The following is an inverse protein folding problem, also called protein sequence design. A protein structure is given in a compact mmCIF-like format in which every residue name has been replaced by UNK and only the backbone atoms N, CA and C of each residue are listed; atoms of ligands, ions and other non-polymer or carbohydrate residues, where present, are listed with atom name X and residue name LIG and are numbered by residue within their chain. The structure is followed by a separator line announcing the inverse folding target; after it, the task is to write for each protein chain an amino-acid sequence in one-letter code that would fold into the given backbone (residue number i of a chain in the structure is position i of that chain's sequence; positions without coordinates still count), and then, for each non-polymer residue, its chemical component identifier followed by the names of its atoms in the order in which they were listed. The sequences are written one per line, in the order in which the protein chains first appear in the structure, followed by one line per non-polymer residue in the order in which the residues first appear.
data_IF_123070414345
#
_entry.id   IF_123070414345
#
_cell.length_a   1.000
_cell.length_b   1.000
_cell.length_c   1.000
_cell.angle_alpha   90.00
_cell.angle_beta   90.00
_cell.angle_gamma   90.00
#
_symmetry.space_group_name_H-M   'P 1'
#
loop_
_entity.id
_entity.type
_entity.pdbx_description
1 polymer ?
#
# COMPACT_ATOMS: atom_id res chain seq x y z
N UNK A 1 18.86 6.97 -37.35
CA UNK A 1 18.13 5.58 -36.41
C UNK A 1 16.85 6.46 -35.58
N UNK A 2 15.86 6.48 -36.31
CA UNK A 2 14.73 6.35 -35.42
C UNK A 2 14.86 5.45 -34.49
N UNK A 3 14.63 5.50 -33.27
CA UNK A 3 14.03 4.78 -32.12
C UNK A 3 12.68 4.43 -32.45
N UNK A 4 12.07 3.42 -33.15
CA UNK A 4 10.90 2.50 -32.86
C UNK A 4 10.89 2.53 -31.72
N UNK A 5 9.93 3.06 -31.46
CA UNK A 5 9.02 3.73 -30.22
C UNK A 5 8.07 2.27 -30.26
N UNK A 6 8.85 1.78 -28.69
CA UNK A 6 8.48 0.19 -28.63
C UNK A 6 6.62 0.55 -28.24
N UNK A 7 5.79 0.00 -29.38
CA UNK A 7 4.36 0.23 -28.71
C UNK A 7 3.21 -0.46 -27.81
N UNK A 8 4.70 -0.46 -26.75
CA UNK A 8 4.04 -1.31 -25.65
C UNK A 8 4.23 -0.36 -24.45
N UNK A 9 3.27 -0.16 -22.93
CA UNK A 9 3.25 0.55 -21.96
C UNK A 9 5.20 0.22 -21.40
N UNK A 10 5.75 0.93 -20.62
CA UNK A 10 7.07 0.73 -19.88
C UNK A 10 6.48 0.34 -18.16
N UNK A 11 6.02 -0.74 -18.18
CA UNK A 11 5.03 -1.41 -16.72
C UNK A 11 6.05 -1.19 -15.68
N UNK A 12 7.43 -1.37 -15.81
CA UNK A 12 8.71 -1.13 -14.83
C UNK A 12 8.61 0.69 -14.31
N UNK A 13 8.28 0.94 -15.33
CA UNK A 13 8.26 2.98 -14.70
C UNK A 13 6.76 3.36 -14.66
N UNK A 14 6.23 2.60 -14.54
CA UNK A 14 4.54 2.52 -13.70
C UNK A 14 5.01 2.70 -12.28
N UNK A 15 4.52 3.61 -11.39
CA UNK A 15 4.85 3.86 -9.93
C UNK A 15 3.31 5.39 -9.09
N UNK A 16 3.19 4.63 -8.28
CA UNK A 16 2.50 5.01 -7.56
C UNK A 16 2.46 4.79 -6.00
N UNK A 17 2.24 5.21 -5.16
CA UNK A 17 2.83 4.76 -3.35
C UNK A 17 1.64 5.81 -2.59
N UNK A 18 1.33 5.09 -1.72
CA UNK A 18 0.71 5.44 -0.43
C UNK A 18 1.74 6.67 0.17
N UNK A 19 2.69 7.20 -0.45
CA UNK A 19 3.40 8.38 0.71
C UNK A 19 3.31 9.71 0.02
N UNK A 20 3.48 10.95 1.03
CA UNK A 20 3.12 12.58 0.41
C UNK A 20 3.65 13.12 -0.68
N UNK A 21 4.61 12.32 -1.42
CA UNK A 21 5.29 12.64 -3.19
C UNK A 21 3.78 12.15 -3.95
N UNK A 22 3.20 11.34 -3.52
CA UNK A 22 2.03 10.53 -4.60
C UNK A 22 1.05 10.94 -3.98
N UNK A 23 0.58 10.67 -3.03
CA UNK A 23 -1.02 11.12 -2.31
C UNK A 23 -0.49 12.41 -1.07
N UNK A 24 -1.36 13.06 -1.16
CA UNK A 24 -1.07 14.57 -0.43
C UNK A 24 -2.47 15.28 0.09
N UNK A 25 -2.96 15.22 0.85
CA UNK A 25 -2.31 14.36 1.97
C UNK A 25 -2.67 13.21 2.47
N UNK A 26 -1.54 12.52 3.47
CA UNK A 26 -1.18 10.67 3.42
C UNK A 26 -2.82 10.69 3.93
N UNK A 27 -3.10 11.74 5.21
CA UNK A 27 -4.20 10.99 6.26
C UNK A 27 -5.41 12.08 6.27
N UNK A 28 -6.21 12.13 4.98
CA UNK A 28 -6.76 13.25 4.94
C UNK A 28 -8.36 13.65 5.88
N UNK A 29 -8.30 14.51 6.27
CA UNK A 29 -9.82 14.76 6.81
C UNK A 29 -11.16 14.61 5.79
N UNK A 30 -12.03 14.80 6.16
CA UNK A 30 -13.55 14.79 5.69
C UNK A 30 -13.71 15.75 4.81
N UNK A 31 -13.67 15.54 3.49
CA UNK A 31 -13.94 16.71 2.64
C UNK A 31 -12.79 17.15 2.27
N UNK A 32 -11.51 16.89 2.87
CA UNK A 32 -10.61 17.84 2.63
C UNK A 32 -9.62 17.08 0.71
N UNK A 33 -9.50 17.81 0.19
CA UNK A 33 -9.05 17.75 -1.09
C UNK A 33 -7.59 16.89 -1.39
N UNK A 34 -7.76 15.86 -1.98
CA UNK A 34 -6.10 14.88 -1.60
C UNK A 34 -5.56 14.80 -3.20
N UNK A 35 -4.40 15.42 -3.44
CA UNK A 35 -3.83 15.03 -4.68
C UNK A 35 -3.35 13.78 -4.65
N UNK A 36 -3.85 13.23 -6.25
CA UNK A 36 -2.61 11.59 -6.14
C UNK A 36 -2.44 11.88 -7.49
N UNK A 37 -1.35 10.88 -7.27
CA UNK A 37 0.05 11.22 -8.91
C UNK A 37 0.18 9.73 -9.27
N UNK A 38 0.43 9.72 -10.02
CA UNK A 38 1.43 8.34 -10.67
C UNK A 38 2.37 8.62 -12.06
N UNK A 39 3.54 7.81 -11.85
CA UNK A 39 4.53 8.16 -12.78
C UNK A 39 4.48 7.31 -13.83
N UNK A 40 5.07 7.72 -14.88
CA UNK A 40 4.95 6.57 -16.02
C UNK A 40 6.04 7.22 -16.85
N UNK A 41 6.62 6.09 -17.63
CA UNK A 41 8.24 6.02 -18.16
C UNK A 41 7.88 7.34 -19.35
N UNK A 42 8.96 8.84 -19.56
CA UNK A 42 8.90 9.70 -20.68
C UNK A 42 8.17 9.42 -22.15
N UNK A 43 7.34 10.20 -22.26
CA UNK A 43 5.99 10.10 -23.29
C UNK A 43 5.71 8.73 -23.82
N UNK A 44 5.26 7.78 -22.80
CA UNK A 44 4.48 6.51 -22.61
C UNK A 44 3.74 6.48 -22.65
N UNK A 45 2.76 7.46 -22.60
CA UNK A 45 1.28 7.48 -22.12
C UNK A 45 0.08 7.86 -22.98
N UNK A 46 -0.75 7.80 -23.82
CA UNK A 46 -1.18 8.86 -24.30
C UNK A 46 -2.49 9.36 -23.17
N UNK A 47 -2.91 8.57 -22.52
CA UNK A 47 -4.10 8.73 -21.39
C UNK A 47 -3.79 8.08 -20.01
N UNK A 48 -3.68 8.83 -19.41
CA UNK A 48 -3.88 8.41 -17.55
C UNK A 48 -5.28 8.77 -17.05
N UNK A 49 -6.06 7.71 -15.91
CA UNK A 49 -7.13 7.90 -15.77
C UNK A 49 -6.91 7.64 -14.19
N UNK A 50 -7.60 8.20 -13.28
CA UNK A 50 -8.10 7.75 -11.65
C UNK A 50 -9.66 6.95 -12.12
N UNK A 51 -9.38 6.24 -10.84
CA UNK A 51 -10.93 4.92 -11.58
C UNK A 51 -11.15 4.60 -10.35
N UNK A 52 -12.74 5.02 -9.98
CA UNK A 52 -12.93 5.09 -8.52
C UNK A 52 -14.18 4.16 -8.51
N UNK A 53 -14.71 2.95 -8.57
CA UNK A 53 -15.80 2.19 -8.67
C UNK A 53 -15.83 1.91 -10.65
N UNK A 54 -17.23 2.56 -10.77
CA UNK A 54 -17.47 2.73 -11.95
C UNK A 54 -17.18 4.34 -12.69
N UNK A 55 -16.71 5.30 -11.89
CA UNK A 55 -16.07 6.63 -11.78
C UNK A 55 -14.66 6.41 -12.83
N UNK A 56 -14.70 7.18 -13.99
CA UNK A 56 -13.22 7.33 -14.54
C UNK A 56 -13.10 8.78 -14.94
N UNK A 57 -11.93 9.05 -14.25
CA UNK A 57 -11.79 10.33 -14.56
C UNK A 57 -10.07 10.90 -14.80
N UNK A 58 -10.25 11.24 -16.32
CA UNK A 58 -8.72 11.59 -17.10
C UNK A 58 -7.69 12.52 -15.96
N UNK A 59 -6.78 12.08 -15.53
CA UNK A 59 -5.69 12.94 -15.15
C UNK A 59 -4.71 13.49 -15.80
N UNK A 60 -4.69 14.59 -15.10
CA UNK A 60 -3.68 15.64 -15.67
C UNK A 60 -2.12 15.75 -15.70
N UNK A 61 -1.29 15.75 -16.51
CA UNK A 61 0.45 15.65 -16.79
C UNK A 61 0.66 17.17 -16.05
N UNK A 62 1.70 17.14 -15.24
CA UNK A 62 1.32 18.51 -14.29
C UNK A 62 3.24 18.70 -14.16
N UNK A 63 3.98 17.33 -14.43
CA UNK A 63 5.58 17.55 -14.56
C UNK A 63 6.10 16.64 -15.41
N UNK A 64 7.17 17.01 -15.47
CA UNK A 64 8.06 16.27 -16.61
C UNK A 64 9.49 16.56 -16.42
N UNK A 65 10.23 14.69 -16.23
CA UNK A 65 11.59 15.12 -16.05
C UNK A 65 12.64 14.31 -17.35
N UNK A 66 13.68 14.27 -17.71
CA UNK A 66 14.16 13.60 -18.47
C UNK A 66 13.87 12.27 -18.69
N UNK A 67 13.25 11.23 -17.59
CA UNK A 67 13.14 10.26 -17.95
C UNK A 67 11.53 9.85 -17.49
N UNK A 68 10.52 10.34 -16.88
CA UNK A 68 9.55 10.25 -16.26
C UNK A 68 8.06 11.13 -16.47
N UNK A 69 7.68 11.09 -16.72
CA UNK A 69 6.06 11.73 -16.75
C UNK A 69 4.97 11.82 -15.29
N UNK A 70 5.16 12.50 -14.90
CA UNK A 70 4.18 12.88 -13.52
C UNK A 70 2.56 13.25 -14.08
N UNK A 71 1.54 12.61 -13.81
CA UNK A 71 -0.11 12.73 -14.14
C UNK A 71 -0.56 12.98 -12.92
N UNK A 72 -1.55 13.67 -12.01
CA UNK A 72 -2.14 14.12 -10.93
C UNK A 72 -3.50 14.61 -11.42
N UNK A 73 -4.38 13.92 -10.45
CA UNK A 73 -5.81 13.99 -10.13
C UNK A 73 -6.08 14.17 -8.99
N UNK A 74 -6.80 15.31 -9.10
CA UNK A 74 -7.73 15.49 -6.98
C UNK A 74 -8.83 15.11 -6.81
N UNK A 75 -9.23 14.56 -5.95
CA UNK A 75 -9.91 14.36 -5.27
C UNK A 75 -10.95 14.59 -4.13
N UNK A 76 -12.36 15.19 -3.50
CA UNK A 76 -12.41 15.22 -2.68
C UNK A 76 -12.91 14.17 -1.85
N UNK A 77 -12.28 13.55 -0.74
CA UNK A 77 -11.91 12.69 0.65
C UNK A 77 -13.92 12.53 0.78
N UNK A 78 -14.32 12.26 0.11
CA UNK A 78 -16.10 11.59 1.16
C UNK A 78 -15.48 10.99 2.34
N UNK A 79 -16.60 10.79 3.25
CA UNK A 79 -17.19 10.61 4.58
C UNK A 79 -16.61 9.29 4.50
N UNK A 80 -16.85 8.48 3.24
CA UNK A 80 -16.84 6.68 3.01
C UNK A 80 -15.35 6.44 2.65
N UNK A 81 -14.42 5.25 2.56
CA UNK A 81 -13.50 4.99 2.22
C UNK A 81 -13.72 4.75 0.78
N UNK A 82 -12.41 5.58 0.32
CA UNK A 82 -12.51 5.64 -1.04
C UNK A 82 -11.18 4.62 -1.31
N UNK A 83 -11.28 3.88 -2.39
CA UNK A 83 -11.12 2.84 -2.90
C UNK A 83 -11.09 2.94 -4.69
N UNK A 84 -9.55 3.12 -5.03
CA UNK A 84 -9.10 3.54 -6.10
C UNK A 84 -7.78 3.22 -6.91
N UNK A 85 -7.76 2.68 -7.97
CA UNK A 85 -6.71 2.43 -8.93
C UNK A 85 -6.45 3.63 -9.99
N UNK A 86 -5.06 3.10 -10.70
CA UNK A 86 -4.93 4.12 -12.24
C UNK A 86 -4.67 3.43 -13.46
N UNK A 87 -5.58 4.01 -14.81
CA UNK A 87 -5.27 2.94 -15.75
C UNK A 87 -4.52 4.00 -16.65
N UNK A 88 -3.89 3.77 -17.27
CA UNK A 88 -2.96 3.81 -18.37
C UNK A 88 -2.87 3.61 -19.67
N UNK A 89 -2.88 4.39 -20.67
CA UNK A 89 -3.99 3.87 -21.81
C UNK A 89 -2.38 4.34 -23.34
N UNK A 90 -1.97 3.68 -23.82
CA UNK A 90 -0.72 3.64 -25.27
C UNK A 90 -1.75 3.28 -26.60
N UNK A 91 -1.84 3.72 -27.44
CA UNK A 91 -2.25 2.75 -28.44
C UNK A 91 -3.83 2.31 -28.00
N UNK A 92 -3.59 1.01 -28.65
CA UNK A 92 -4.61 -0.03 -28.24
C UNK A 92 -3.89 -0.75 -26.74
N UNK A 93 -3.28 -0.33 -26.14
CA UNK A 93 -2.91 -1.15 -24.56
C UNK A 93 -3.44 -0.09 -23.38
N UNK A 94 -3.64 -1.11 -22.88
CA UNK A 94 -4.43 -0.53 -21.68
C UNK A 94 -3.49 -1.52 -20.72
N UNK A 95 -2.99 -0.45 -19.23
CA UNK A 95 -2.30 -0.85 -18.32
C UNK A 95 -3.20 -0.78 -17.02
N UNK A 96 -3.63 -1.29 -16.08
CA UNK A 96 -4.00 -0.80 -14.55
C UNK A 96 -2.67 -0.79 -13.48
N UNK A 97 -2.60 0.15 -12.69
CA UNK A 97 -1.81 0.35 -11.78
C UNK A 97 -2.47 -0.02 -9.96
N UNK A 98 -2.53 -0.61 -9.23
CA UNK A 98 -2.91 -0.78 -8.37
C UNK A 98 -1.49 -1.01 -6.97
N UNK A 99 -2.24 -1.18 -5.64
CA UNK A 99 -0.79 -1.55 -4.99
C UNK A 99 0.22 -2.73 -4.74
N UNK A 100 -0.76 -3.55 -5.84
CA UNK A 100 0.43 -4.93 -6.52
C UNK A 100 1.49 -4.11 -7.87
N UNK A 101 1.32 -2.99 -8.00
CA UNK A 101 1.61 -2.85 -8.90
C UNK A 101 1.00 -2.75 -10.62
N UNK A 102 1.67 -3.07 -11.97
CA UNK A 102 0.98 -3.10 -13.37
C UNK A 102 0.20 -4.24 -13.37
N UNK A 103 -0.69 -4.16 -13.73
CA UNK A 103 -1.79 -5.34 -13.88
C UNK A 103 -2.31 -5.27 -14.92
N UNK A 104 -2.61 -6.75 -15.51
CA UNK A 104 -3.71 -6.13 -16.96
C UNK A 104 -5.28 -5.88 -16.42
N UNK A 105 -5.76 -6.27 -15.55
CA UNK A 105 -7.27 -5.88 -14.70
C UNK A 105 -6.83 -5.89 -13.42
N UNK A 106 -7.67 -4.67 -12.80
CA UNK A 106 -7.52 -4.65 -11.51
C UNK A 106 -8.25 -4.95 -10.59
N UNK A 107 -8.04 -5.81 -9.75
CA UNK A 107 -8.80 -6.52 -8.47
C UNK A 107 -9.00 -5.36 -7.36
N UNK A 108 -10.51 -4.85 -7.21
CA UNK A 108 -10.44 -3.73 -6.36
C UNK A 108 -10.06 -4.11 -4.53
N UNK A 109 -9.70 -5.76 -4.12
CA UNK A 109 -9.00 -5.83 -3.15
C UNK A 109 -8.03 -5.47 -3.29
N UNK A 110 -7.20 -5.46 -4.05
CA UNK A 110 -5.77 -4.54 -4.44
C UNK A 110 -5.81 -3.00 -4.57
N UNK A 111 -6.98 -2.32 -4.77
CA UNK A 111 -7.13 -1.13 -4.79
C UNK A 111 -6.01 -0.20 -3.65
N UNK A 112 -6.05 0.69 -4.00
CA UNK A 112 -5.54 1.84 -3.22
C UNK A 112 -6.56 2.46 -2.35
N UNK A 113 -6.89 2.50 -1.12
CA UNK A 113 -7.15 3.42 -0.09
C UNK A 113 -7.33 4.13 0.70
N UNK A 114 -8.45 4.87 0.36
CA UNK A 114 -7.82 6.56 1.62
C UNK A 114 -9.44 5.78 2.77
N UNK A 115 -8.92 6.39 3.63
CA UNK A 115 -9.79 6.21 5.09
C UNK A 115 -10.07 7.84 5.77
N UNK A 116 -11.13 8.42 5.09
CA UNK A 116 -10.62 9.80 5.39
C UNK A 116 -11.27 9.93 7.20
N UNK A 117 -10.25 10.90 7.61
CA UNK A 117 -10.90 11.34 9.01
C UNK A 117 -9.92 10.34 9.98
N UNK A 118 -9.12 9.12 9.43
CA UNK A 118 -8.13 8.28 9.97
C UNK A 118 -6.87 8.86 10.29
N UNK A 119 -6.64 9.03 11.48
CA UNK A 119 -5.43 9.51 11.75
C UNK A 119 -4.34 8.63 12.61
N UNK A 120 -3.13 8.42 12.72
CA UNK A 120 -1.96 7.65 13.13
C UNK A 120 -1.76 8.48 14.32
N UNK A 121 -1.69 8.49 15.75
CA UNK A 121 -1.14 9.40 16.20
C UNK A 121 1.08 9.93 16.18
N UNK A 122 1.08 10.66 16.13
CA UNK A 122 2.36 11.19 15.74
C UNK A 122 3.36 10.27 16.72
N UNK A 123 3.11 9.91 17.75
CA UNK A 123 3.88 8.87 18.60
C UNK A 123 4.15 7.41 17.99
N UNK A 124 3.24 7.07 16.99
CA UNK A 124 3.05 5.88 16.86
C UNK A 124 3.66 5.74 15.07
N UNK A 125 4.18 7.05 14.79
CA UNK A 125 4.57 7.15 13.36
C UNK A 125 6.14 6.18 13.44
N UNK A 126 6.58 5.87 12.87
CA UNK A 126 8.20 5.30 12.35
C UNK A 126 7.76 4.76 14.01
N UNK A 127 7.43 4.06 14.77
CA UNK A 127 8.01 3.47 16.12
C UNK A 127 8.13 2.10 15.76
N UNK A 128 9.68 1.57 16.57
CA UNK A 128 9.59 -0.03 16.63
C UNK A 128 8.89 -0.17 18.12
N UNK A 129 8.19 -1.36 17.60
CA UNK A 129 7.78 -1.87 19.03
C UNK A 129 8.40 -3.37 19.03
N UNK A 130 8.68 -3.53 20.38
CA UNK A 130 9.23 -5.03 20.87
C UNK A 130 7.67 -5.59 21.98
N UNK A 131 7.78 -6.45 21.15
CA UNK A 131 6.79 -7.28 21.92
C UNK A 131 7.04 -8.32 22.98
N UNK A 132 7.48 -8.55 23.82
CA UNK A 132 8.01 -9.29 24.81
C UNK A 132 6.89 -10.30 25.58
N UNK A 133 7.03 -11.68 25.13
CA UNK A 133 5.84 -12.75 25.78
C UNK A 133 7.22 -13.33 26.73
N UNK A 134 6.49 -13.00 28.17
CA UNK A 134 7.75 -13.47 29.08
C UNK A 134 7.95 -14.46 29.68
N UNK A 135 6.37 -15.30 29.43
CA UNK A 135 6.67 -16.80 29.43
C UNK A 135 7.63 -17.17 28.51
N UNK A 136 8.17 -16.93 27.50
CA UNK A 136 8.93 -17.69 26.42
C UNK A 136 9.86 -16.49 25.98
N UNK A 137 10.51 -15.76 26.53
CA UNK A 137 11.75 -15.02 26.75
C UNK A 137 12.86 -15.58 27.50
N UNK A 138 12.51 -15.02 29.15
CA UNK A 138 13.65 -15.56 29.40
C UNK A 138 13.27 -15.91 31.17
N UNK A 139 13.97 -17.22 31.96
CA UNK A 139 13.35 -17.43 33.09
C UNK A 139 14.21 -16.14 34.19
N UNK A 140 13.70 -15.49 34.70
CA UNK A 140 14.47 -14.31 35.45
C UNK A 140 14.68 -15.37 37.10
N UNK A 141 13.38 -15.95 37.19
CA UNK A 141 13.18 -16.96 38.50
C UNK A 141 12.65 -17.62 38.82
N UNK A 142 13.64 -19.29 38.28
CA UNK A 142 13.01 -20.74 38.43
C UNK A 142 12.18 -20.90 39.68
N UNK A 143 12.45 -20.23 40.85
CA UNK A 143 11.47 -20.48 42.10
C UNK A 143 9.99 -20.45 41.94
N UNK A 144 9.61 -19.51 40.99
CA UNK A 144 8.40 -19.34 40.59
C UNK A 144 8.04 -20.03 39.52
N UNK A 145 8.71 -21.22 39.05
CA UNK A 145 7.98 -21.70 37.70
C UNK A 145 6.86 -22.61 38.00
N UNK A 146 5.62 -22.89 37.65
CA UNK A 146 4.48 -23.78 37.69
C UNK A 146 5.17 -25.18 37.52
N UNK A 147 4.76 -25.72 38.64
CA UNK A 147 4.93 -27.32 39.02
C UNK A 147 4.02 -28.16 38.02
N UNK A 148 4.79 -29.62 37.70
CA UNK A 148 3.86 -30.30 36.49
C UNK A 148 2.63 -30.27 37.64
N UNK A 149 1.24 -30.41 36.53
CA UNK A 149 0.00 -30.76 36.57
C UNK A 149 -0.53 -29.71 37.58
N UNK A 150 0.35 -28.32 37.88
CA UNK A 150 -0.29 -27.39 38.42
C UNK A 150 -1.97 -26.41 37.61
N UNK A 151 -1.57 -26.54 36.14
CA UNK A 151 -2.49 -26.63 35.36
C UNK A 151 -2.52 -27.28 34.47
N UNK A 152 -3.98 -27.31 33.92
CA UNK A 152 -4.14 -28.07 32.62
C UNK A 152 -4.36 -27.52 31.43
N UNK A 153 -3.71 -27.32 30.52
CA UNK A 153 -3.51 -26.24 29.61
C UNK A 153 -4.20 -27.12 28.15
N UNK A 154 -5.27 -26.72 27.88
CA UNK A 154 -5.93 -27.44 26.78
C UNK A 154 -5.89 -26.01 25.65
N UNK A 155 -4.84 -26.19 25.09
CA UNK A 155 -4.64 -25.49 23.45
C UNK A 155 -4.32 -26.39 22.64
N UNK A 156 -5.70 -26.25 21.53
CA UNK A 156 -5.73 -27.12 20.58
C UNK A 156 -5.48 -26.72 19.40
N UNK A 157 -4.54 -25.64 19.54
CA UNK A 157 -3.90 -24.92 18.45
C UNK A 157 -2.50 -24.32 18.81
N UNK A 158 -1.32 -24.88 19.75
CA UNK A 158 -0.43 -25.09 20.15
C UNK A 158 0.34 -25.69 18.85
N UNK A 159 1.07 -24.50 18.00
CA UNK A 159 2.05 -25.33 16.86
C UNK A 159 3.35 -24.69 16.74
N UNK A 160 3.72 -23.99 18.02
CA UNK A 160 5.36 -23.76 17.94
C UNK A 160 5.30 -23.97 19.38
N UNK A 161 6.92 -25.22 19.94
CA UNK A 161 7.32 -25.27 20.78
C UNK A 161 8.01 -24.33 21.72
N UNK A 162 7.76 -24.16 22.87
CA UNK A 162 8.36 -22.97 23.65
C UNK A 162 10.05 -23.35 23.46
N UNK A 163 10.61 -22.25 23.56
CA UNK A 163 12.36 -22.07 24.16
C UNK A 163 12.87 -23.11 25.11
N UNK A 164 11.99 -23.47 26.37
CA UNK A 164 12.15 -24.95 27.03
C UNK A 164 12.05 -25.99 26.68
N UNK A 165 11.33 -26.09 25.43
CA UNK A 165 10.30 -27.19 24.66
C UNK A 165 11.82 -27.97 24.27
N UNK A 166 12.82 -27.00 23.54
CA UNK A 166 13.93 -27.48 22.63
C UNK A 166 15.82 -27.88 23.64
N UNK A 167 15.46 -27.16 24.81
CA UNK A 167 16.21 -27.78 25.87
C UNK A 167 16.38 -29.25 26.55
N UNK A 168 15.35 -30.07 26.53
CA UNK A 168 15.34 -31.55 26.88
C UNK A 168 15.95 -32.61 25.98
#
# INVERSE_FOLDING_TARGET
MKEEGTNKINREALFSAETEDYRSPMEPKEGERVRLRLRTAKADADQVYYIEGEKEAVMKKTASDPYFDYYEHEIAAASDQVLYHFKVKKNKEICQYNRLGPVDEADPEFDFKITPGFYTPDWAKGAVMYQIFTDRFCNGDPDNDVESMEYVYICLLYTSPSPRDTER
#
